data_IF_114381406035
#
_entry.id   IF_114381406035
#
_cell.length_a   1.000
_cell.length_b   1.000
_cell.length_c   1.000
_cell.angle_alpha   90.00
_cell.angle_beta   90.00
_cell.angle_gamma   90.00
#
_symmetry.space_group_name_H-M   'P 1'
#
loop_
_entity.id
_entity.type
_entity.pdbx_description
1 polymer ?
#
# COMPACT_ATOMS: atom_id res chain seq x y z
N UNK A 1 23.02 16.17 9.36
CA UNK A 1 22.44 14.85 9.34
C UNK A 1 21.40 14.95 8.26
N UNK A 2 21.30 14.34 7.36
CA UNK A 2 20.13 13.89 6.23
C UNK A 2 18.93 13.60 6.90
N UNK A 3 17.93 13.72 6.57
CA UNK A 3 16.56 13.67 6.58
C UNK A 3 15.89 12.14 6.66
N UNK A 4 15.19 11.31 7.47
CA UNK A 4 14.72 9.71 7.31
C UNK A 4 13.54 10.43 5.86
N UNK A 5 13.76 10.00 5.07
CA UNK A 5 13.19 10.14 3.79
C UNK A 5 12.79 8.53 3.64
N UNK A 6 13.52 7.38 4.02
CA UNK A 6 13.88 6.19 3.84
C UNK A 6 12.74 5.00 4.32
N UNK A 7 12.04 5.95 5.30
CA UNK A 7 11.18 4.57 6.02
C UNK A 7 9.62 4.23 5.28
N UNK A 8 9.32 5.23 4.64
CA UNK A 8 7.87 4.61 3.67
C UNK A 8 8.28 3.55 2.93
N UNK A 9 9.09 3.32 2.02
CA UNK A 9 9.53 2.29 0.52
C UNK A 9 10.00 1.17 1.65
N UNK A 10 10.72 1.44 2.70
CA UNK A 10 11.10 0.23 3.55
C UNK A 10 9.87 -0.66 3.99
N UNK A 11 8.94 0.17 4.66
CA UNK A 11 7.58 -0.40 5.05
C UNK A 11 6.45 -1.09 4.01
N UNK A 12 6.60 -0.27 3.28
CA UNK A 12 5.46 -0.72 1.81
C UNK A 12 6.05 -1.92 1.50
N UNK A 13 6.81 -2.42 1.19
CA UNK A 13 7.70 -3.78 1.09
C UNK A 13 7.15 -4.60 1.88
N UNK A 14 6.99 -4.48 2.96
CA UNK A 14 6.77 -5.93 4.23
C UNK A 14 4.93 -5.71 4.16
N UNK A 15 4.20 -4.65 4.22
CA UNK A 15 3.27 -4.39 3.80
C UNK A 15 2.06 -4.93 2.60
N UNK A 16 2.97 -4.62 1.66
CA UNK A 16 2.61 -5.13 0.06
C UNK A 16 2.31 -6.86 0.56
N UNK A 17 3.49 -7.36 0.65
CA UNK A 17 3.44 -8.88 1.05
C UNK A 17 3.03 -9.34 2.15
N UNK A 18 2.32 -8.87 3.14
CA UNK A 18 0.78 -8.67 3.88
C UNK A 18 -0.67 -8.54 3.41
N UNK A 19 -0.65 -7.55 2.20
CA UNK A 19 -1.55 -7.23 1.34
C UNK A 19 -1.70 -8.24 0.29
N UNK A 20 -0.94 -9.07 -0.10
CA UNK A 20 -0.82 -10.11 -1.19
C UNK A 20 -1.74 -11.91 -0.74
N UNK A 21 -1.07 -11.79 0.60
CA UNK A 21 -1.39 -12.65 1.43
C UNK A 21 -2.88 -12.66 1.80
N UNK A 22 -3.60 -11.40 2.45
CA UNK A 22 -4.44 -11.31 2.92
C UNK A 22 -5.81 -11.34 1.44
N UNK A 23 -5.07 -10.79 0.20
CA UNK A 23 -6.05 -10.48 -0.84
C UNK A 23 -5.50 -11.06 -2.42
N UNK A 24 -5.51 -12.23 -2.13
CA UNK A 24 -5.00 -13.33 -3.41
C UNK A 24 -5.41 -12.62 -4.57
N UNK A 25 -6.44 -11.86 -4.57
CA UNK A 25 -6.74 -11.03 -5.96
C UNK A 25 -6.03 -9.61 -6.65
N UNK A 26 -5.10 -9.39 -5.31
CA UNK A 26 -4.54 -8.33 -5.80
C UNK A 26 -3.02 -8.47 -6.61
N UNK A 27 -2.24 -8.09 -7.84
CA UNK A 27 -1.32 -8.75 -8.35
C UNK A 27 -0.03 -7.69 -7.72
N UNK A 28 1.26 -8.00 -8.36
CA UNK A 28 2.36 -6.95 -7.89
C UNK A 28 2.10 -5.56 -8.48
N UNK A 29 1.18 -5.72 -9.40
CA UNK A 29 1.14 -4.07 -10.41
C UNK A 29 0.24 -3.55 -9.78
N UNK A 30 -0.87 -4.12 -9.21
CA UNK A 30 -1.83 -3.29 -8.31
C UNK A 30 -1.50 -2.73 -7.14
N UNK A 31 -0.18 -3.31 -6.83
CA UNK A 31 0.49 -2.95 -5.30
C UNK A 31 1.97 -2.32 -5.60
N UNK A 32 2.10 -1.82 -7.01
CA UNK A 32 2.95 -1.09 -7.65
C UNK A 32 3.40 0.34 -6.89
N UNK A 33 3.99 0.92 -6.01
CA UNK A 33 4.54 2.08 -5.43
C UNK A 33 5.18 2.64 -6.59
N UNK A 34 4.64 4.16 -6.23
CA UNK A 34 5.77 4.92 -7.37
C UNK A 34 5.83 6.42 -6.15
N UNK A 35 7.11 6.46 -6.30
CA UNK A 35 7.13 7.70 -5.38
C UNK A 35 6.60 8.91 -5.70
N UNK A 36 5.77 9.70 -5.12
CA UNK A 36 4.90 10.39 -5.56
C UNK A 36 3.37 10.23 -6.39
N UNK A 37 3.24 8.81 -6.21
CA UNK A 37 1.81 8.62 -6.69
C UNK A 37 1.38 7.61 -6.02
N UNK A 38 1.22 8.08 -4.56
CA UNK A 38 0.28 7.41 -3.33
C UNK A 38 -1.07 7.69 -3.94
N UNK A 39 -1.71 8.64 -4.27
CA UNK A 39 -2.81 8.37 -4.77
C UNK A 39 -3.45 7.59 -5.62
N UNK A 40 -2.45 7.48 -6.94
CA UNK A 40 -3.02 6.72 -7.80
C UNK A 40 -2.87 4.79 -7.48
N UNK A 41 -2.14 4.65 -6.38
CA UNK A 41 -2.20 3.18 -5.52
C UNK A 41 -2.96 2.89 -4.85
N UNK A 42 -3.68 4.25 -3.62
CA UNK A 42 -4.76 4.25 -3.35
C UNK A 42 -6.02 3.72 -3.79
N UNK A 43 -5.98 4.55 -4.94
CA UNK A 43 -7.10 4.37 -5.98
C UNK A 43 -7.42 3.10 -6.79
N UNK A 44 -6.07 2.69 -7.30
CA UNK A 44 -6.13 0.84 -7.30
C UNK A 44 -6.53 0.07 -6.94
N UNK A 45 -6.48 0.11 -5.34
CA UNK A 45 -6.30 -0.83 -4.03
C UNK A 45 -7.64 -0.77 -3.52
N UNK A 46 -8.40 1.10 -3.76
CA UNK A 46 -10.03 0.73 -3.68
C UNK A 46 -10.60 0.08 -4.53
N UNK A 47 -10.37 -0.12 -5.72
CA UNK A 47 -11.09 -0.30 -6.98
C UNK A 47 -11.18 -1.83 -6.41
N UNK A 48 -9.77 -2.29 -6.04
CA UNK A 48 -9.77 -4.04 -5.75
C UNK A 48 -10.56 -4.56 -5.17
N UNK A 49 -10.47 -4.15 -3.78
CA UNK A 49 -10.42 -4.05 -2.08
C UNK A 49 -12.00 -4.25 -2.11
N UNK A 50 -12.53 -3.06 -2.90
CA UNK A 50 -13.57 -2.94 -2.24
C UNK A 50 -13.75 -1.16 -1.11
N UNK A 51 -12.23 -1.09 -0.39
CA UNK A 51 -12.52 -0.54 0.85
C UNK A 51 -12.12 0.93 0.54
N UNK A 52 -12.95 1.91 1.21
CA UNK A 52 -12.30 3.20 1.23
C UNK A 52 -11.02 3.62 1.66
N UNK A 53 -10.35 4.63 1.59
CA UNK A 53 -9.03 5.23 1.37
C UNK A 53 -8.89 5.30 3.64
N UNK A 54 -9.86 5.63 3.91
CA UNK A 54 -9.95 5.59 5.70
C UNK A 54 -10.06 3.80 6.02
N UNK A 55 -10.37 3.10 5.28
CA UNK A 55 -10.88 1.49 6.07
C UNK A 55 -9.32 1.06 5.78
N UNK A 56 -8.73 1.41 4.38
CA UNK A 56 -7.66 0.62 3.96
C UNK A 56 -6.00 1.22 4.74
N UNK A 57 -6.27 2.55 5.22
CA UNK A 57 -5.53 3.15 6.35
C UNK A 57 -5.36 3.00 7.05
N UNK A 58 -6.46 2.69 8.24
CA UNK A 58 -6.51 1.84 9.35
C UNK A 58 -6.25 0.24 9.09
N UNK A 59 -6.54 -0.27 8.06
CA UNK A 59 -5.68 -1.44 7.90
C UNK A 59 -4.39 -1.85 7.70
N UNK A 60 -4.11 -1.03 7.13
CA UNK A 60 -2.67 -0.80 6.94
C UNK A 60 -1.69 -0.61 8.25
N UNK A 61 -2.43 0.11 8.77
CA UNK A 61 -1.87 0.49 10.28
C UNK A 61 -1.87 -0.75 11.46
N UNK A 62 -2.80 -1.32 11.13
CA UNK A 62 -3.20 -2.66 11.60
C UNK A 62 -2.12 -3.78 11.29
N UNK A 63 -1.73 -4.01 9.92
CA UNK A 63 -0.88 -5.04 9.26
C UNK A 63 0.14 -5.37 10.15
#
# INVERSE_FOLDING_TARGET
MSAPKENFKGNWNEVKEKIKLEYAELTEDDLLYEEGKEDELFGRLQRRTGKSKEEMTHWLKHL
#
